data_IF_441954712475
#
_entry.id   IF_441954712475
#
_cell.length_a   1.000
_cell.length_b   1.000
_cell.length_c   1.000
_cell.angle_alpha   90.00
_cell.angle_beta   90.00
_cell.angle_gamma   90.00
#
_symmetry.space_group_name_H-M   'P 1'
#
loop_
_entity.id
_entity.type
_entity.pdbx_description
1 polymer ?
#
# COMPACT_ATOMS: atom_id res chain seq x y z
N UNK A 1 -5.82 -39.26 32.66
CA UNK A 1 -5.58 -38.00 33.59
C UNK A 1 -4.30 -37.95 34.03
N UNK A 2 -3.28 -37.60 33.28
CA UNK A 2 -1.83 -37.87 33.33
C UNK A 2 -1.18 -37.34 35.48
N UNK A 3 -0.49 -37.66 36.01
CA UNK A 3 -0.40 -37.03 37.22
C UNK A 3 0.57 -36.04 37.12
N UNK A 4 -0.15 -34.59 37.57
CA UNK A 4 0.38 -33.32 37.91
C UNK A 4 1.77 -33.61 38.89
N UNK A 5 3.00 -33.73 38.25
CA UNK A 5 3.78 -33.89 39.52
C UNK A 5 3.79 -32.37 39.85
N UNK A 6 3.61 -32.01 41.11
CA UNK A 6 3.49 -31.06 41.48
C UNK A 6 5.14 -30.65 42.89
N UNK A 7 5.62 -29.96 42.69
CA UNK A 7 6.48 -29.51 43.34
C UNK A 7 6.53 -28.28 44.22
N UNK A 8 6.78 -28.68 46.00
CA UNK A 8 6.75 -27.35 46.42
C UNK A 8 7.77 -26.87 46.78
N UNK A 9 7.87 -25.22 46.22
CA UNK A 9 8.46 -24.06 46.16
C UNK A 9 9.34 -24.28 47.17
N UNK A 10 8.86 -24.13 48.84
CA UNK A 10 9.38 -23.95 49.76
C UNK A 10 10.54 -25.16 49.85
N UNK A 11 10.09 -26.53 50.05
CA UNK A 11 11.06 -27.95 49.80
C UNK A 11 12.25 -27.77 48.96
N UNK A 12 11.72 -27.39 47.56
CA UNK A 12 12.75 -27.23 46.29
C UNK A 12 13.87 -26.20 46.39
N UNK A 13 13.81 -25.26 47.66
CA UNK A 13 14.52 -23.90 47.37
C UNK A 13 15.02 -24.11 49.20
N UNK A 14 15.11 -25.31 49.65
CA UNK A 14 15.15 -25.39 51.17
C UNK A 14 15.11 -24.17 51.91
N UNK A 15 13.86 -23.60 51.81
CA UNK A 15 13.16 -22.27 52.51
C UNK A 15 12.78 -22.96 54.03
N UNK A 16 13.34 -22.75 55.46
CA UNK A 16 12.63 -22.82 56.12
C UNK A 16 12.08 -21.94 57.05
N UNK A 17 12.74 -20.26 56.67
CA UNK A 17 11.62 -19.30 57.05
C UNK A 17 9.75 -19.31 57.24
N UNK A 18 9.33 -18.82 58.17
CA UNK A 18 7.92 -19.09 58.47
C UNK A 18 7.42 -18.00 57.62
N UNK A 19 5.99 -18.94 56.82
CA UNK A 19 5.44 -17.61 55.65
C UNK A 19 4.20 -17.36 56.86
N UNK A 20 3.83 -17.51 58.24
CA UNK A 20 3.00 -17.40 58.81
C UNK A 20 3.47 -16.57 60.36
N UNK A 21 3.65 -15.62 60.89
CA UNK A 21 3.94 -15.02 62.19
C UNK A 21 3.27 -14.35 62.92
N UNK A 22 2.57 -14.67 64.14
CA UNK A 22 1.66 -13.48 65.35
C UNK A 22 2.85 -13.63 66.46
N UNK A 23 2.89 -12.52 67.08
CA UNK A 23 3.41 -12.71 68.43
C UNK A 23 4.39 -13.66 68.63
N UNK A 24 4.31 -14.62 69.46
CA UNK A 24 5.63 -15.83 69.62
C UNK A 24 5.22 -17.33 68.90
N UNK A 25 4.45 -17.05 68.24
CA UNK A 25 3.90 -18.29 67.61
C UNK A 25 4.45 -17.83 65.87
N UNK A 26 4.92 -18.99 65.32
CA UNK A 26 5.60 -18.87 64.13
C UNK A 26 5.27 -20.27 63.06
N UNK A 27 4.83 -20.61 61.76
CA UNK A 27 4.67 -21.50 61.01
C UNK A 27 5.03 -21.37 59.39
N UNK A 28 5.00 -22.44 59.17
CA UNK A 28 4.77 -22.52 57.65
C UNK A 28 3.23 -23.45 56.69
N UNK A 29 2.40 -21.94 56.00
CA UNK A 29 1.21 -22.41 56.50
C UNK A 29 0.79 -21.70 54.79
N UNK A 30 1.39 -21.60 54.08
CA UNK A 30 1.65 -21.11 52.37
C UNK A 30 2.56 -21.49 51.74
N UNK A 31 2.53 -21.75 50.34
CA UNK A 31 3.54 -22.45 50.03
C UNK A 31 3.01 -22.30 48.58
N UNK A 32 3.97 -21.90 47.30
CA UNK A 32 3.49 -22.40 45.73
C UNK A 32 4.04 -23.13 45.13
N UNK A 33 3.28 -24.08 44.50
CA UNK A 33 3.57 -25.50 44.17
C UNK A 33 3.08 -25.60 42.38
N UNK A 34 4.46 -25.81 42.36
CA UNK A 34 5.10 -25.64 40.69
C UNK A 34 5.07 -26.91 39.82
N UNK A 35 4.45 -27.28 38.63
CA UNK A 35 4.87 -28.54 37.70
C UNK A 35 6.87 -28.87 37.85
N UNK A 36 7.02 -29.91 38.58
CA UNK A 36 8.32 -30.41 38.57
C UNK A 36 9.12 -30.13 37.33
N UNK A 37 8.50 -30.07 36.07
CA UNK A 37 8.94 -29.58 34.53
C UNK A 37 9.05 -28.33 34.65
N UNK A 38 8.58 -27.46 35.38
CA UNK A 38 8.65 -26.06 35.07
C UNK A 38 9.47 -25.52 36.45
N UNK A 39 10.54 -26.41 37.37
CA UNK A 39 10.86 -25.88 38.14
C UNK A 39 12.18 -25.16 38.09
N UNK A 40 12.68 -25.38 37.48
CA UNK A 40 13.95 -24.89 36.51
C UNK A 40 14.04 -23.73 36.19
N UNK A 41 12.51 -23.47 35.42
CA UNK A 41 12.12 -22.16 34.27
C UNK A 41 11.49 -20.22 35.53
N UNK A 42 11.96 -21.13 37.16
CA UNK A 42 11.18 -19.84 37.89
C UNK A 42 12.56 -19.50 38.61
N UNK A 43 12.46 -18.37 39.29
CA UNK A 43 13.23 -17.65 40.13
C UNK A 43 13.39 -18.28 41.09
N UNK A 44 14.25 -18.34 42.55
CA UNK A 44 14.12 -18.82 44.17
C UNK A 44 13.12 -17.91 44.20
N UNK A 45 12.25 -18.82 45.43
CA UNK A 45 11.47 -17.92 45.94
C UNK A 45 11.62 -16.75 47.02
N UNK A 46 11.22 -15.74 46.68
CA UNK A 46 11.91 -14.40 48.15
C UNK A 46 10.22 -14.86 48.72
N UNK A 47 11.14 -14.01 50.01
CA UNK A 47 10.01 -13.91 51.12
C UNK A 47 10.57 -12.53 51.62
N UNK A 48 9.54 -11.83 51.34
CA UNK A 48 9.11 -10.19 52.18
C UNK A 48 8.28 -10.30 53.00
N UNK A 49 8.46 -8.92 54.17
CA UNK A 49 7.73 -8.44 55.25
C UNK A 49 6.39 -8.16 54.65
N UNK A 50 5.45 -7.88 55.37
CA UNK A 50 3.73 -7.14 55.03
C UNK A 50 3.90 -6.09 55.27
N UNK A 51 5.10 -5.46 56.54
CA UNK A 51 4.94 -4.23 57.13
C UNK A 51 4.67 -3.24 56.61
N UNK A 52 5.41 -3.05 55.61
CA UNK A 52 5.50 -2.12 54.60
C UNK A 52 4.33 -1.78 53.62
N UNK A 53 3.11 -2.79 53.78
CA UNK A 53 1.95 -2.77 52.62
C UNK A 53 1.05 -3.25 52.95
N UNK A 54 0.99 -3.80 53.81
CA UNK A 54 -0.97 -4.41 54.54
C UNK A 54 -0.61 -4.76 55.66
N UNK A 55 0.38 -4.83 56.62
CA UNK A 55 0.49 -4.68 58.31
C UNK A 55 -0.35 -6.85 58.26
N UNK A 56 0.22 -7.34 57.91
CA UNK A 56 -0.55 -8.54 57.93
C UNK A 56 0.63 -9.54 58.37
N UNK A 57 -0.45 -10.44 59.39
CA UNK A 57 0.43 -11.76 60.15
C UNK A 57 1.04 -12.74 58.89
N UNK A 58 0.75 -12.72 57.63
CA UNK A 58 1.22 -13.54 56.61
C UNK A 58 2.91 -12.65 55.62
N UNK A 59 3.82 -13.36 55.55
CA UNK A 59 4.72 -13.00 54.66
C UNK A 59 4.38 -13.13 53.18
N UNK A 60 5.05 -12.56 52.44
CA UNK A 60 4.46 -12.28 50.94
C UNK A 60 5.68 -13.17 50.29
N UNK A 61 5.21 -14.24 49.49
CA UNK A 61 5.49 -15.00 48.42
C UNK A 61 6.35 -14.67 47.77
N UNK A 62 6.89 -14.61 46.92
CA UNK A 62 7.15 -14.34 45.72
C UNK A 62 7.92 -14.88 44.63
N UNK A 63 7.34 -15.70 43.39
CA UNK A 63 8.14 -16.24 42.22
C UNK A 63 8.14 -15.42 40.95
N UNK A 64 9.08 -15.23 40.62
CA UNK A 64 9.05 -15.08 38.96
C UNK A 64 9.38 -16.32 37.95
N UNK A 65 8.65 -15.95 36.97
CA UNK A 65 8.85 -16.76 35.54
C UNK A 65 9.65 -16.50 34.81
N UNK A 66 10.76 -17.30 34.38
CA UNK A 66 11.38 -17.03 33.25
C UNK A 66 11.07 -18.13 31.99
N UNK A 67 9.58 -18.02 31.72
CA UNK A 67 9.30 -18.77 30.26
C UNK A 67 9.31 -17.74 29.06
N UNK A 68 10.27 -18.32 28.40
CA UNK A 68 10.61 -17.65 27.16
C UNK A 68 9.27 -17.82 25.86
N UNK A 69 7.87 -17.63 26.19
CA UNK A 69 6.58 -17.50 25.28
C UNK A 69 7.02 -17.00 24.23
N UNK A 70 7.27 -17.54 22.98
CA UNK A 70 7.72 -17.30 21.86
C UNK A 70 6.12 -17.00 21.37
N UNK A 71 5.29 -15.53 21.82
CA UNK A 71 4.04 -15.87 21.25
C UNK A 71 4.25 -15.16 19.67
N UNK A 72 4.03 -16.13 18.45
CA UNK A 72 3.76 -15.80 17.17
C UNK A 72 2.75 -14.87 16.80
N UNK A 73 3.25 -13.33 16.81
CA UNK A 73 2.29 -12.40 16.91
C UNK A 73 1.18 -12.52 15.09
N UNK A 74 0.28 -12.76 15.44
CA UNK A 74 -0.98 -13.11 14.77
C UNK A 74 -0.16 -12.54 13.00
N UNK A 75 -0.22 -13.25 11.89
CA UNK A 75 -0.15 -12.25 10.86
C UNK A 75 -1.05 -11.38 10.56
N UNK A 76 -0.74 -10.40 10.07
CA UNK A 76 -1.93 -8.94 10.12
C UNK A 76 -2.25 -9.36 8.70
N UNK A 77 -3.70 -9.72 8.33
CA UNK A 77 -4.77 -9.82 6.98
C UNK A 77 -4.44 -8.57 6.28
N UNK A 78 -3.72 -9.27 5.08
CA UNK A 78 -3.95 -8.27 3.76
C UNK A 78 -5.20 -6.81 4.00
N UNK A 79 -4.99 -5.64 3.68
CA UNK A 79 -5.73 -4.57 3.58
C UNK A 79 -6.65 -5.26 1.79
N UNK A 80 -7.93 -5.10 2.44
CA UNK A 80 -8.81 -5.24 1.55
C UNK A 80 -9.45 -3.78 0.61
N UNK A 81 -9.86 -3.62 -0.22
CA UNK A 81 -10.92 -2.18 -0.92
C UNK A 81 -11.52 -2.41 -1.78
N UNK A 82 -12.70 -1.31 -1.66
CA UNK A 82 -14.05 -1.31 -2.38
C UNK A 82 -13.72 -1.23 -4.10
N UNK A 83 -13.96 -2.14 -4.80
CA UNK A 83 -14.02 -1.92 -6.30
C UNK A 83 -15.50 -1.20 -6.87
N UNK A 84 -15.54 -0.39 -7.32
CA UNK A 84 -17.40 -0.03 -7.63
C UNK A 84 -17.33 -0.33 -9.40
N UNK A 85 -18.51 -1.21 -9.62
CA UNK A 85 -18.83 -2.12 -10.57
C UNK A 85 -20.02 -0.80 -11.63
N UNK A 86 -19.22 0.08 -11.90
CA UNK A 86 -20.03 0.70 -12.63
C UNK A 86 -21.11 0.32 -13.78
N UNK A 87 -20.42 -0.68 -14.79
CA UNK A 87 -20.44 -1.21 -15.69
C UNK A 87 -21.88 -2.50 -15.11
N UNK A 88 -21.85 -2.68 -13.91
CA UNK A 88 -23.16 -3.26 -13.44
C UNK A 88 -24.39 -2.50 -13.02
N UNK A 89 -24.49 -1.11 -13.54
CA UNK A 89 -25.71 -0.45 -13.15
C UNK A 89 -26.41 -0.20 -14.27
N UNK A 90 -27.65 0.30 -13.75
CA UNK A 90 -29.11 0.36 -14.72
C UNK A 90 -28.92 1.88 -14.62
N UNK A 91 -29.97 2.30 -15.67
CA UNK A 91 -30.79 3.41 -15.94
C UNK A 91 -31.04 4.10 -14.69
N UNK A 92 -32.14 3.73 -13.61
CA UNK A 92 -32.54 4.01 -12.73
C UNK A 92 -31.80 4.73 -11.34
N UNK A 93 -31.01 3.33 -11.70
CA UNK A 93 -30.08 2.93 -10.34
C UNK A 93 -28.86 4.59 -10.25
N UNK A 94 -28.42 4.79 -11.91
CA UNK A 94 -27.81 5.94 -12.02
C UNK A 94 -28.27 7.03 -11.34
N UNK A 95 -29.96 7.44 -12.21
CA UNK A 95 -30.44 8.35 -11.68
C UNK A 95 -30.71 8.75 -10.45
N UNK A 96 -30.85 7.21 -9.62
CA UNK A 96 -30.64 7.28 -8.34
C UNK A 96 -29.67 8.07 -7.08
N UNK A 97 -28.38 7.60 -7.94
CA UNK A 97 -27.46 8.20 -7.93
C UNK A 97 -26.85 9.40 -8.04
N UNK A 98 -27.29 9.83 -9.36
CA UNK A 98 -27.07 11.04 -9.66
C UNK A 98 -28.15 12.45 -8.59
N UNK A 99 -29.07 12.01 -8.14
CA UNK A 99 -29.92 12.84 -7.65
C UNK A 99 -29.45 12.92 -6.05
N UNK A 100 -29.11 11.46 -5.39
CA UNK A 100 -28.36 11.67 -3.95
C UNK A 100 -27.23 12.71 -3.95
N UNK A 101 -26.37 12.79 -5.42
CA UNK A 101 -25.67 13.99 -4.84
C UNK A 101 -26.03 15.19 -5.35
N UNK A 102 -26.51 15.17 -6.45
CA UNK A 102 -27.52 17.16 -6.27
C UNK A 102 -28.19 17.71 -5.12
N UNK A 103 -28.82 16.40 -4.08
CA UNK A 103 -29.37 16.47 -2.84
C UNK A 103 -28.39 17.11 -1.57
N UNK A 104 -27.46 15.84 -1.79
CA UNK A 104 -26.27 16.50 -1.16
C UNK A 104 -25.76 17.50 -0.83
N UNK A 105 -25.11 18.12 -2.53
CA UNK A 105 -24.90 19.18 -2.73
C UNK A 105 -25.57 20.39 -1.98
N UNK A 106 -27.05 20.03 -2.45
CA UNK A 106 -28.02 21.81 -2.64
C UNK A 106 -27.75 21.44 -0.69
N UNK A 107 -28.12 20.40 0.04
CA UNK A 107 -27.71 20.13 1.28
C UNK A 107 -26.77 20.58 1.89
N UNK A 108 -25.36 20.54 1.35
CA UNK A 108 -24.49 21.00 2.03
C UNK A 108 -24.49 22.55 1.69
N UNK A 109 -25.02 23.22 1.06
CA UNK A 109 -24.96 24.99 0.51
C UNK A 109 -23.34 24.92 -0.35
N UNK A 110 -23.32 23.69 -1.31
CA UNK A 110 -22.44 23.80 -1.88
C UNK A 110 -22.59 24.72 -3.22
N UNK A 111 -22.30 25.45 -3.61
CA UNK A 111 -22.09 26.58 -4.81
C UNK A 111 -21.60 26.27 -5.81
N UNK A 112 -21.13 25.47 -6.57
CA UNK A 112 -19.89 24.63 -7.70
C UNK A 112 -19.48 25.54 -8.80
N UNK A 113 -20.59 26.75 -8.91
CA UNK A 113 -20.50 27.96 -10.03
C UNK A 113 -19.94 29.05 -9.03
N UNK A 114 -19.57 29.12 -7.75
CA UNK A 114 -18.64 30.52 -7.34
C UNK A 114 -17.47 30.16 -7.63
N UNK A 115 -16.85 31.04 -7.84
CA UNK A 115 -15.56 31.79 -8.01
C UNK A 115 -14.66 31.09 -6.66
N UNK A 116 -13.90 30.08 -7.72
CA UNK A 116 -12.65 29.74 -6.30
C UNK A 116 -11.66 30.75 -5.88
N UNK A 117 -11.49 31.64 -5.07
CA UNK A 117 -10.39 32.79 -4.29
C UNK A 117 -9.18 32.14 -3.74
N UNK A 118 -9.19 31.16 -3.45
CA UNK A 118 -8.15 30.45 -2.45
C UNK A 118 -8.29 28.98 -1.90
N UNK A 119 -6.85 28.29 -2.35
CA UNK A 119 -7.05 27.29 -2.02
C UNK A 119 -7.35 26.72 -0.70
N UNK A 120 -7.90 27.32 -0.22
CA UNK A 120 -8.54 26.52 1.07
C UNK A 120 -10.52 26.40 0.99
N UNK A 121 -10.80 27.75 0.46
CA UNK A 121 -12.57 27.11 -0.73
C UNK A 121 -12.22 25.96 -1.68
N UNK A 122 -11.08 25.79 -2.68
CA UNK A 122 -11.02 25.06 -3.17
C UNK A 122 -10.90 23.32 -2.33
N UNK A 123 -10.17 23.21 -1.46
CA UNK A 123 -9.86 22.07 -0.70
C UNK A 123 -11.50 21.45 0.18
N UNK A 124 -12.01 23.02 0.58
CA UNK A 124 -13.38 22.58 1.11
C UNK A 124 -14.34 21.94 0.63
N UNK A 125 -14.39 22.88 -0.93
CA UNK A 125 -15.59 22.45 -1.99
C UNK A 125 -14.93 21.00 -2.07
N UNK A 126 -13.88 20.63 -3.03
CA UNK A 126 -13.27 19.48 -2.99
C UNK A 126 -14.19 18.14 -2.61
N UNK A 127 -13.34 18.78 -1.03
CA UNK A 127 -13.88 17.65 0.19
C UNK A 127 -15.21 17.23 -0.05
N UNK A 128 -16.18 18.39 0.13
CA UNK A 128 -17.54 18.34 0.25
C UNK A 128 -18.10 17.63 -1.05
N UNK A 129 -17.63 17.94 -2.06
CA UNK A 129 -18.07 17.13 -3.52
C UNK A 129 -17.46 15.41 -3.47
N UNK A 130 -16.50 15.14 -2.79
CA UNK A 130 -15.77 13.97 -3.10
C UNK A 130 -16.92 13.06 -1.99
N UNK A 131 -16.88 13.59 -0.71
CA UNK A 131 -17.73 13.27 0.17
C UNK A 131 -19.56 12.99 -0.37
N UNK A 132 -19.48 13.68 -0.75
CA UNK A 132 -21.20 13.49 -1.82
C UNK A 132 -21.20 12.22 -2.38
N UNK A 133 -20.24 12.10 -3.49
CA UNK A 133 -19.99 11.11 -4.58
C UNK A 133 -19.61 9.86 -3.59
N UNK A 134 -18.60 9.49 -2.80
CA UNK A 134 -18.55 8.82 -2.19
C UNK A 134 -19.54 8.09 -1.13
N UNK A 135 -20.12 8.42 -0.30
CA UNK A 135 -21.49 8.33 -0.35
C UNK A 135 -22.84 8.05 -0.55
N UNK A 136 -22.84 8.50 -2.05
CA UNK A 136 -24.00 8.00 -3.20
C UNK A 136 -23.34 6.91 -3.63
N UNK A 137 -22.33 6.89 -3.80
CA UNK A 137 -21.38 5.53 -4.96
C UNK A 137 -21.33 4.42 -3.77
N UNK A 138 -21.59 4.70 -2.62
CA UNK A 138 -21.60 2.89 -1.48
C UNK A 138 -22.88 3.00 -1.23
N UNK A 139 -23.81 3.40 -1.65
CA UNK A 139 -24.97 3.39 -1.31
C UNK A 139 -26.11 3.05 -2.81
N UNK A 140 -25.48 3.08 -4.28
CA UNK A 140 -26.52 2.58 -5.49
C UNK A 140 -25.38 2.20 -5.85
N UNK A 141 -24.28 1.34 -6.17
CA UNK A 141 -23.48 1.17 -6.74
C UNK A 141 -22.88 -0.09 -6.04
N UNK A 142 -22.75 -1.10 -6.99
CA UNK A 142 -22.32 -2.40 -6.52
C UNK A 142 -20.83 -2.57 -6.48
N UNK A 143 -20.26 -3.10 -5.11
CA UNK A 143 -19.03 -3.35 -5.15
C UNK A 143 -19.05 -5.01 -4.61
N UNK A 144 -17.54 -5.03 -5.12
CA UNK A 144 -16.65 -6.42 -4.61
C UNK A 144 -15.50 -5.78 -3.78
N UNK A 145 -14.82 -7.01 -2.85
CA UNK A 145 -14.10 -6.51 -1.74
C UNK A 145 -12.83 -6.80 -3.42
N UNK A 146 -11.99 -5.99 -3.68
CA UNK A 146 -10.54 -6.30 -4.45
C UNK A 146 -9.47 -6.75 -3.80
N UNK A 147 -8.47 -7.59 -3.67
CA UNK A 147 -7.66 -6.98 -3.21
C UNK A 147 -6.22 -6.73 -4.16
N UNK A 148 -5.47 -5.51 -2.79
CA UNK A 148 -4.33 -4.70 -3.85
C UNK A 148 -3.19 -5.63 -4.05
N UNK A 149 -2.98 -5.99 -5.32
CA UNK A 149 -1.67 -6.51 -5.70
C UNK A 149 -0.90 -5.40 -6.10
N UNK A 150 -0.71 -4.97 -4.98
CA UNK A 150 0.52 -4.23 -4.89
C UNK A 150 1.78 -4.82 -5.50
N UNK A 151 2.30 -4.81 -6.57
CA UNK A 151 3.58 -4.76 -7.26
C UNK A 151 4.58 -3.63 -7.24
N UNK A 152 5.07 -3.25 -6.05
CA UNK A 152 5.91 -2.43 -5.45
C UNK A 152 7.28 -2.95 -6.42
N UNK A 153 7.25 -2.24 -7.75
CA UNK A 153 8.60 -1.72 -7.96
C UNK A 153 9.58 -0.81 -7.28
N UNK A 154 10.78 -0.87 -6.63
CA UNK A 154 11.35 -0.63 -6.25
C UNK A 154 12.57 -0.47 -6.76
N UNK A 155 13.41 1.11 -6.79
CA UNK A 155 14.64 1.11 -7.36
C UNK A 155 15.53 -0.08 -6.94
N UNK A 156 16.45 -0.39 -7.61
CA UNK A 156 17.90 -1.35 -7.54
C UNK A 156 18.43 -0.92 -6.01
N UNK A 157 18.78 0.82 -5.79
CA UNK A 157 19.16 1.65 -4.93
C UNK A 157 18.04 0.76 -3.39
N UNK A 158 17.02 1.20 -3.38
CA UNK A 158 16.23 1.10 -2.66
C UNK A 158 16.09 -0.30 -1.64
N UNK A 159 16.41 -1.30 -2.76
CA UNK A 159 16.01 -3.18 -2.68
C UNK A 159 17.23 -3.29 -2.12
N UNK A 160 18.53 -2.96 -2.59
CA UNK A 160 19.80 -2.96 -1.81
C UNK A 160 19.63 -2.43 -0.56
N UNK A 161 19.00 -1.58 -0.02
CA UNK A 161 19.34 -1.24 1.35
C UNK A 161 18.29 -1.49 2.17
N UNK A 162 17.20 -2.03 1.61
CA UNK A 162 16.19 -3.03 2.58
C UNK A 162 16.84 -4.63 2.42
N UNK A 163 17.88 -5.25 1.51
CA UNK A 163 18.14 -6.02 2.01
C UNK A 163 19.26 -5.87 2.91
N UNK A 164 20.73 -4.98 2.95
CA UNK A 164 21.25 -4.81 3.94
C UNK A 164 20.31 -4.40 5.44
N UNK A 165 19.34 -3.79 5.63
CA UNK A 165 18.51 -3.49 6.85
C UNK A 165 18.21 -4.34 7.09
N UNK A 166 17.92 -5.87 6.02
CA UNK A 166 17.22 -7.32 6.99
C UNK A 166 18.48 -8.15 7.19
N UNK A 167 19.90 -7.97 6.80
CA UNK A 167 20.92 -8.75 7.24
C UNK A 167 21.37 -8.31 8.41
N UNK A 168 21.42 -6.51 8.50
CA UNK A 168 21.80 -5.89 9.84
C UNK A 168 20.81 -6.31 10.95
N UNK A 169 19.38 -6.22 10.87
CA UNK A 169 18.37 -6.65 12.06
C UNK A 169 18.64 -8.08 12.20
N UNK A 170 19.23 -8.72 11.31
CA UNK A 170 19.60 -10.28 11.84
C UNK A 170 20.80 -10.68 12.52
N UNK A 171 22.15 -9.45 12.42
CA UNK A 171 22.55 -9.55 13.47
C UNK A 171 21.95 -8.93 14.85
N UNK A 172 21.73 -7.50 14.39
CA UNK A 172 21.47 -7.16 15.84
C UNK A 172 20.31 -8.32 16.61
N UNK A 173 18.91 -9.00 16.12
CA UNK A 173 18.60 -9.69 16.83
C UNK A 173 19.42 -10.93 17.11
N UNK A 174 20.56 -11.52 16.71
CA UNK A 174 21.42 -12.58 17.27
C UNK A 174 22.27 -11.85 18.67
N UNK A 175 22.32 -10.53 18.45
CA UNK A 175 23.32 -9.92 19.18
C UNK A 175 22.53 -9.67 20.91
N UNK A 176 21.22 -9.28 20.56
CA UNK A 176 20.26 -9.44 21.52
C UNK A 176 20.07 -10.72 22.38
N UNK A 177 19.80 -11.37 22.02
CA UNK A 177 19.49 -13.30 22.29
C UNK A 177 20.66 -13.92 22.22
N UNK A 178 21.68 -13.37 22.42
CA UNK A 178 23.05 -14.13 22.48
C UNK A 178 23.02 -15.71 24.39
N UNK A 179 22.53 -16.13 23.21
CA UNK A 179 22.20 -17.40 24.10
C UNK A 179 23.07 -18.87 23.57
N UNK A 180 24.33 -18.97 23.26
CA UNK A 180 24.99 -19.92 23.12
C UNK A 180 25.32 -21.47 23.43
N UNK A 181 25.39 -22.11 22.27
CA UNK A 181 26.49 -23.22 22.32
C UNK A 181 27.19 -23.32 21.15
N UNK A 182 27.20 -22.16 20.51
CA UNK A 182 28.40 -21.46 18.96
C UNK A 182 29.60 -21.21 19.70
N UNK A 183 30.80 -20.99 19.02
CA UNK A 183 32.20 -20.50 19.17
C UNK A 183 32.02 -19.24 18.50
N UNK A 184 32.37 -18.73 19.61
CA UNK A 184 31.99 -16.92 19.46
C UNK A 184 33.20 -16.27 17.94
N UNK A 185 34.37 -17.31 17.50
CA UNK A 185 34.88 -16.52 16.63
C UNK A 185 34.59 -17.01 15.24
N UNK A 186 33.01 -18.07 15.37
CA UNK A 186 32.25 -18.49 14.36
C UNK A 186 31.25 -17.38 14.16
N UNK A 187 30.72 -16.78 15.07
CA UNK A 187 29.55 -15.90 15.19
C UNK A 187 30.17 -14.60 14.59
N UNK A 188 31.42 -14.04 14.91
CA UNK A 188 31.95 -12.77 14.49
C UNK A 188 32.28 -12.87 13.07
N UNK A 189 32.75 -13.78 12.38
CA UNK A 189 33.02 -14.06 11.26
C UNK A 189 32.27 -14.05 10.62
N UNK A 190 30.91 -14.78 10.76
CA UNK A 190 29.77 -14.27 10.15
C UNK A 190 29.06 -13.41 10.04
N UNK A 191 28.64 -13.05 11.33
CA UNK A 191 28.45 -11.07 10.96
C UNK A 191 29.39 -10.12 10.23
N UNK A 192 31.08 -10.50 10.51
CA UNK A 192 32.03 -9.35 9.11
C UNK A 192 31.47 -9.80 8.09
N UNK A 193 31.26 -10.82 7.57
CA UNK A 193 30.66 -11.40 6.32
C UNK A 193 29.71 -10.64 5.62
N UNK A 194 28.96 -10.62 6.67
CA UNK A 194 27.17 -9.90 6.71
C UNK A 194 27.87 -8.43 6.34
N UNK A 195 28.44 -7.47 7.31
CA UNK A 195 28.50 -6.08 6.96
C UNK A 195 29.35 -5.87 6.06
N UNK A 196 30.40 -6.63 5.63
CA UNK A 196 30.95 -6.58 4.28
C UNK A 196 30.32 -6.53 2.94
N UNK A 197 29.50 -7.16 3.10
CA UNK A 197 28.03 -7.32 1.87
C UNK A 197 27.11 -6.29 1.98
N UNK A 198 26.68 -6.07 3.50
CA UNK A 198 25.82 -4.36 3.68
C UNK A 198 26.70 -3.48 2.72
N UNK A 199 28.23 -3.28 3.74
CA UNK A 199 28.63 -2.37 2.65
C UNK A 199 28.62 -2.25 1.17
N UNK A 200 29.23 -3.10 1.17
CA UNK A 200 29.47 -3.14 -0.68
C UNK A 200 27.90 -3.08 -1.03
N UNK A 201 26.93 -3.39 -0.79
CA UNK A 201 25.55 -2.97 -1.40
C UNK A 201 24.95 -1.64 -1.24
N UNK A 202 25.16 -1.06 0.10
CA UNK A 202 24.59 0.28 0.34
C UNK A 202 25.40 1.40 0.54
N UNK A 203 26.85 1.03 0.28
CA UNK A 203 27.83 1.77 0.44
C UNK A 203 27.91 2.68 1.79
N UNK A 204 27.74 1.85 2.72
CA UNK A 204 27.88 2.68 4.29
C UNK A 204 29.20 2.04 4.65
N UNK A 205 29.62 2.47 5.50
CA UNK A 205 30.24 2.18 6.37
C UNK A 205 31.03 1.67 7.77
N UNK A 206 29.98 0.44 7.88
CA UNK A 206 29.26 0.07 9.32
C UNK A 206 31.00 -0.71 9.35
N UNK A 207 31.40 -0.38 10.63
CA UNK A 207 32.99 -1.49 11.05
C UNK A 207 32.28 -2.73 11.51
N UNK A 208 33.95 -3.41 11.51
CA UNK A 208 33.80 -4.64 12.04
C UNK A 208 33.15 -5.11 13.18
N UNK A 209 33.02 -6.29 13.50
CA UNK A 209 32.78 -6.59 15.15
C UNK A 209 34.06 -7.31 15.43
N UNK A 210 34.61 -6.58 16.57
CA UNK A 210 35.42 -8.16 17.52
C UNK A 210 35.20 -8.93 18.18
N UNK A 211 35.83 -9.92 18.34
CA UNK A 211 35.30 -10.42 19.58
C UNK A 211 34.99 -10.35 20.96
N UNK A 212 36.04 -8.68 20.69
CA UNK A 212 35.78 -8.13 22.35
C UNK A 212 34.40 -6.87 22.55
N UNK A 213 34.07 -6.93 21.54
CA UNK A 213 32.84 -6.37 21.25
C UNK A 213 31.89 -7.31 21.99
N UNK A 214 31.91 -8.55 22.28
CA UNK A 214 30.89 -9.39 23.33
C UNK A 214 31.04 -9.60 24.39
N UNK A 215 32.47 -9.10 24.99
CA UNK A 215 32.40 -9.38 26.35
C UNK A 215 31.32 -8.32 27.27
N UNK A 216 30.86 -8.77 28.49
CA UNK A 216 29.68 -8.36 28.81
C UNK A 216 29.82 -6.74 29.41
N UNK A 217 31.04 -5.88 29.17
CA UNK A 217 30.98 -4.82 29.30
C UNK A 217 30.98 -4.07 28.00
N UNK A 218 31.34 -4.68 26.90
CA UNK A 218 30.88 -3.90 25.65
C UNK A 218 29.71 -4.30 25.00
N UNK A 219 29.05 -4.81 25.44
CA UNK A 219 28.05 -6.07 24.21
C UNK A 219 26.92 -4.92 24.67
N UNK A 220 27.06 -4.01 25.36
CA UNK A 220 25.63 -3.04 25.41
C UNK A 220 26.23 -1.83 24.54
N UNK A 221 27.21 -2.02 24.30
CA UNK A 221 27.78 -0.57 23.23
C UNK A 221 27.78 -0.96 21.78
N UNK A 222 27.83 -2.44 21.92
CA UNK A 222 27.80 -2.82 20.23
C UNK A 222 26.16 -2.70 20.09
N UNK A 223 25.42 -3.49 21.03
CA UNK A 223 23.77 -3.27 20.35
C UNK A 223 23.17 -2.23 20.65
N UNK A 224 23.98 -0.89 21.19
CA UNK A 224 23.33 0.67 20.72
C UNK A 224 24.21 0.93 19.27
N UNK A 225 25.17 0.99 18.79
CA UNK A 225 25.84 0.66 17.79
C UNK A 225 24.87 0.30 16.75
N UNK A 226 24.97 -0.76 16.92
CA UNK A 226 23.59 -1.63 15.79
C UNK A 226 22.15 -1.41 15.51
N UNK A 227 21.87 -0.90 16.68
CA UNK A 227 20.74 0.22 16.54
C UNK A 227 20.91 1.64 15.74
N UNK A 228 21.75 2.03 16.16
CA UNK A 228 21.89 3.46 15.32
C UNK A 228 22.26 2.59 14.45
N UNK A 229 22.89 1.93 13.59
CA UNK A 229 22.96 2.02 11.96
C UNK A 229 21.87 1.26 11.00
N UNK A 230 21.14 0.12 12.11
CA UNK A 230 20.20 -0.12 11.57
C UNK A 230 18.68 1.22 11.34
N UNK A 231 18.77 2.08 12.55
CA UNK A 231 17.85 3.66 12.02
C UNK A 231 18.50 4.53 11.00
N UNK A 232 20.22 4.07 10.92
CA UNK A 232 20.47 5.20 9.53
C UNK A 232 20.23 4.40 8.16
N UNK A 233 19.77 3.08 7.83
CA UNK A 233 19.86 2.07 6.98
C UNK A 233 18.19 2.81 6.30
N UNK A 234 17.35 2.29 7.61
CA UNK A 234 15.71 2.71 7.61
C UNK A 234 15.90 4.31 6.81
N UNK A 235 16.20 5.12 7.30
CA UNK A 235 16.27 6.29 7.25
C UNK A 235 16.64 6.71 5.64
N UNK A 236 18.07 6.19 5.07
CA UNK A 236 18.27 6.41 3.96
C UNK A 236 17.36 5.52 3.01
N UNK A 237 16.95 3.99 3.75
CA UNK A 237 16.25 3.35 2.26
C UNK A 237 14.48 4.51 2.15
N UNK A 238 13.85 4.98 3.24
CA UNK A 238 12.70 6.03 3.20
C UNK A 238 12.69 7.09 2.52
N UNK A 239 14.12 7.93 2.26
CA UNK A 239 14.22 9.03 1.36
C UNK A 239 14.38 8.58 0.30
N UNK A 240 15.01 7.53 -0.34
CA UNK A 240 15.45 6.98 -1.82
C UNK A 240 13.75 6.46 -2.33
N UNK A 241 13.13 6.09 -1.47
CA UNK A 241 11.55 5.49 -1.74
C UNK A 241 10.91 7.16 -1.75
N UNK A 242 11.11 7.76 -1.29
CA UNK A 242 10.09 8.89 -1.13
C UNK A 242 10.86 10.03 -2.39
N UNK A 243 11.78 9.64 -2.76
CA UNK A 243 12.41 10.20 -3.70
C UNK A 243 11.79 10.04 -5.45
N UNK A 244 11.92 8.56 -5.19
CA UNK A 244 11.27 7.69 -6.59
C UNK A 244 9.65 7.95 -6.48
N UNK A 245 9.10 8.11 -5.32
CA UNK A 245 7.94 8.42 -5.51
C UNK A 245 7.59 9.77 -6.27
N UNK A 246 8.14 10.82 -5.44
CA UNK A 246 7.98 12.52 -5.86
C UNK A 246 8.37 12.64 -7.42
N UNK A 247 9.43 11.75 -7.83
CA UNK A 247 10.03 11.44 -9.13
C UNK A 247 8.43 10.84 -10.03
N UNK A 248 8.15 10.25 -9.99
CA UNK A 248 7.24 9.04 -10.66
C UNK A 248 5.87 10.03 -10.59
N UNK A 249 5.44 10.79 -9.55
CA UNK A 249 4.30 11.63 -9.30
C UNK A 249 4.89 12.57 -10.40
N UNK A 250 5.43 13.35 -10.12
CA UNK A 250 6.09 14.86 -11.59
C UNK A 250 6.37 14.32 -12.54
N UNK A 251 7.18 13.33 -12.86
CA UNK A 251 6.79 12.85 -14.27
C UNK A 251 5.20 12.41 -14.75
N UNK A 252 4.59 11.90 -14.51
CA UNK A 252 3.29 11.77 -14.87
C UNK A 252 2.71 13.09 -14.86
N UNK A 253 2.62 13.98 -13.45
CA UNK A 253 2.48 15.59 -13.43
C UNK A 253 2.60 16.38 -14.99
N UNK A 254 4.20 15.93 -15.34
CA UNK A 254 4.83 16.67 -16.82
C UNK A 254 4.21 16.15 -17.63
N UNK A 255 3.77 14.90 -17.90
CA UNK A 255 3.40 14.17 -18.91
C UNK A 255 2.30 14.36 -19.21
N UNK A 256 1.40 15.06 -18.46
CA UNK A 256 -0.17 14.69 -18.39
C UNK A 256 -0.03 16.60 -18.83
N UNK A 257 0.72 17.15 -18.66
CA UNK A 257 0.77 18.82 -19.34
C UNK A 257 1.34 18.70 -20.91
N UNK A 258 1.99 17.79 -20.76
CA UNK A 258 2.74 18.13 -22.14
C UNK A 258 1.59 17.46 -23.20
N UNK A 259 1.23 16.36 -22.81
CA UNK A 259 -0.17 15.64 -23.45
C UNK A 259 -1.20 16.62 -23.60
N UNK A 260 -1.51 17.83 -22.67
CA UNK A 260 -2.50 18.57 -22.70
C UNK A 260 -2.35 19.87 -23.65
N UNK A 261 -0.78 20.05 -23.69
CA UNK A 261 -0.68 21.24 -24.94
C UNK A 261 -0.43 20.64 -26.41
N UNK A 262 -0.06 19.09 -26.56
CA UNK A 262 0.35 18.67 -27.24
C UNK A 262 -0.66 17.86 -28.47
N UNK A 263 -1.24 17.17 -27.66
CA UNK A 263 -2.53 15.99 -28.17
C UNK A 263 -3.18 15.91 -27.16
N UNK A 264 -5.00 16.18 -27.05
CA UNK A 264 -5.96 16.50 -26.68
C UNK A 264 -6.54 15.20 -26.11
N UNK A 265 -6.13 14.21 -26.96
CA UNK A 265 -6.61 13.34 -27.91
C UNK A 265 -6.24 11.84 -26.80
N UNK A 266 -5.02 11.45 -26.33
CA UNK A 266 -4.68 10.91 -25.77
C UNK A 266 -4.46 11.26 -24.24
N UNK A 267 -4.95 12.13 -23.74
CA UNK A 267 -5.48 12.58 -22.76
C UNK A 267 -6.95 12.23 -22.20
N UNK A 268 -7.72 12.29 -23.75
CA UNK A 268 -9.50 11.75 -23.31
C UNK A 268 -9.31 9.97 -23.49
N UNK A 269 -8.53 9.86 -24.41
CA UNK A 269 -8.18 7.99 -24.49
C UNK A 269 -7.97 7.76 -22.80
N UNK A 270 -6.89 8.43 -22.10
CA UNK A 270 -6.57 7.70 -20.95
C UNK A 270 -7.68 7.83 -20.01
N UNK A 271 -8.24 8.75 -20.25
CA UNK A 271 -9.37 9.09 -18.85
C UNK A 271 -10.27 8.26 -19.31
N UNK A 272 -10.70 8.11 -20.50
CA UNK A 272 -11.64 6.88 -20.32
C UNK A 272 -11.20 5.91 -20.44
N UNK A 273 -10.09 5.65 -20.71
CA UNK A 273 -9.90 4.10 -20.58
C UNK A 273 -9.88 3.66 -21.72
N UNK A 274 -9.87 4.40 -22.67
CA UNK A 274 -9.88 3.49 -24.31
C UNK A 274 -8.84 3.45 -24.57
N UNK A 275 -8.85 2.01 -24.34
CA UNK A 275 -7.35 1.24 -24.91
C UNK A 275 -8.08 1.03 -26.24
N UNK A 276 -7.41 1.65 -27.12
CA UNK A 276 -7.26 0.93 -28.55
C UNK A 276 -6.27 0.24 -28.76
N UNK A 277 -6.67 -1.17 -28.76
CA UNK A 277 -5.28 -2.18 -29.50
C UNK A 277 -4.82 -1.27 -30.75
N UNK A 278 -3.31 -1.47 -30.84
CA UNK A 278 -3.32 -1.06 -32.35
C UNK A 278 -3.58 -2.18 -33.07
N UNK A 279 -4.19 -1.80 -34.42
CA UNK A 279 -4.41 -3.09 -34.64
C UNK A 279 -3.60 -3.09 -35.77
N UNK A 280 -2.74 -3.93 -35.46
CA UNK A 280 -1.26 -4.63 -36.97
C UNK A 280 -2.13 -5.58 -37.75
N UNK A 281 -1.52 -5.12 -38.81
CA UNK A 281 -1.94 -5.98 -40.07
C UNK A 281 -0.51 -6.07 -40.42
N UNK A 282 -0.01 -7.59 -40.54
CA UNK A 282 1.32 -7.86 -41.11
C UNK A 282 1.02 -8.30 -42.43
N UNK A 283 -0.55 -8.47 -42.73
CA UNK A 283 -0.19 -8.58 -44.12
C UNK A 283 -2.26 -8.79 -44.47
N UNK A 284 -2.32 -8.27 -46.25
CA UNK A 284 -3.59 -8.38 -46.58
C UNK A 284 -3.29 -9.44 -47.61
N UNK A 285 -4.28 -10.20 -47.35
CA UNK A 285 -4.77 -11.13 -48.36
C UNK A 285 -6.07 -10.63 -49.58
N UNK A 286 -5.51 -10.78 -51.03
CA UNK A 286 -6.37 -10.63 -52.08
C UNK A 286 -6.55 -11.80 -52.60
N UNK A 287 -7.23 -11.98 -53.59
CA UNK A 287 -7.81 -13.40 -54.40
C UNK A 287 -6.25 -14.04 -55.18
N UNK A 288 -5.62 -13.25 -55.35
CA UNK A 288 -4.40 -13.61 -56.22
C UNK A 288 -2.88 -12.62 -55.75
N UNK A 289 -3.13 -12.41 -54.66
CA UNK A 289 -1.71 -11.71 -54.00
C UNK A 289 -1.82 -11.72 -52.83
N UNK A 290 -0.73 -11.36 -51.69
CA UNK A 290 -0.65 -11.31 -50.25
C UNK A 290 0.20 -10.35 -50.22
N UNK A 291 -0.37 -8.75 -49.93
CA UNK A 291 0.00 -7.97 -49.38
C UNK A 291 1.42 -7.85 -47.80
N UNK A 292 2.41 -7.82 -48.01
CA UNK A 292 3.20 -7.54 -47.05
C UNK A 292 4.02 -6.54 -46.48
N UNK A 293 4.15 -5.71 -47.68
CA UNK A 293 5.17 -4.12 -47.51
C UNK A 293 4.12 -3.43 -46.40
N UNK A 294 4.79 -2.65 -45.60
CA UNK A 294 3.77 -1.46 -44.73
C UNK A 294 3.14 -0.37 -45.56
N UNK A 295 3.39 0.19 -46.10
CA UNK A 295 3.90 1.29 -47.33
C UNK A 295 2.37 0.80 -48.17
N UNK A 296 2.20 -0.30 -48.35
CA UNK A 296 1.24 -1.09 -49.43
C UNK A 296 0.27 -1.38 -48.54
N UNK A 297 0.24 -2.32 -47.15
CA UNK A 297 -0.62 -2.32 -46.47
C UNK A 297 -1.41 -1.02 -46.21
N UNK A 298 -0.65 0.27 -45.49
CA UNK A 298 -1.08 1.25 -45.32
C UNK A 298 -2.39 2.33 -46.62
N UNK A 299 -1.62 1.53 -48.27
CA UNK A 299 -2.09 2.45 -49.28
C UNK A 299 -3.66 1.49 -49.62
N UNK A 300 -3.61 0.19 -49.27
CA UNK A 300 -4.76 -0.62 -49.49
C UNK A 300 -5.76 -0.43 -48.34
N UNK A 301 -5.69 -0.26 -47.30
CA UNK A 301 -6.64 0.01 -46.35
C UNK A 301 -7.41 1.70 -46.39
N UNK A 302 -6.52 2.32 -47.04
CA UNK A 302 -6.61 3.56 -47.20
C UNK A 302 -8.01 3.92 -48.26
N UNK A 303 -7.37 3.10 -49.39
CA UNK A 303 -8.51 2.53 -50.76
C UNK A 303 -9.50 1.99 -50.20
N UNK A 304 -9.30 1.28 -49.65
CA UNK A 304 -10.72 -0.08 -49.05
C UNK A 304 -11.78 0.74 -48.54
N UNK A 305 -11.30 1.98 -47.52
CA UNK A 305 -12.36 2.37 -46.05
C UNK A 305 -12.99 3.88 -47.29
N UNK A 306 -12.21 4.21 -48.04
CA UNK A 306 -12.04 5.38 -48.92
C UNK A 306 -13.26 4.71 -50.24
N UNK A 307 -13.38 3.78 -50.88
CA UNK A 307 -14.55 2.96 -51.81
C UNK A 307 -15.60 2.40 -50.71
N UNK A 308 -15.46 2.15 -49.96
CA UNK A 308 -16.44 1.69 -48.60
C UNK A 308 -17.28 2.43 -48.66
N UNK A 309 -16.78 4.16 -48.30
CA UNK A 309 -18.01 5.34 -47.77
C UNK A 309 -18.45 6.22 -49.22
N UNK A 310 -17.63 5.92 -50.23
CA UNK A 310 -18.07 6.39 -51.51
C UNK A 310 -19.81 5.80 -52.45
N UNK A 311 -19.89 4.97 -51.42
CA UNK A 311 -21.77 4.86 -52.01
C UNK A 311 -22.87 4.69 -51.02
N UNK A 312 -22.81 6.19 -50.17
CA UNK A 312 -24.28 6.47 -49.75
C UNK A 312 -24.76 7.59 -50.36
N UNK A 313 -25.47 7.15 -51.80
CA UNK A 313 -25.86 8.14 -52.09
C UNK A 313 -27.38 9.10 -51.51
N UNK A 314 -27.40 10.01 -51.37
CA UNK A 314 -27.96 11.05 -49.76
C UNK A 314 -29.56 10.33 -50.12
N UNK A 315 -29.74 9.81 -48.99
CA UNK A 315 -31.14 9.84 -48.51
C UNK A 315 -31.94 10.81 -48.59
N UNK A 316 -32.87 11.78 -49.79
CA UNK A 316 -33.31 13.17 -49.69
C UNK A 316 -34.99 12.78 -48.46
N UNK A 317 -35.18 11.47 -48.35
CA UNK A 317 -36.10 11.51 -47.59
C UNK A 317 -35.56 11.75 -46.29
N UNK A 318 -34.71 11.10 -45.93
CA UNK A 318 -33.80 11.43 -44.41
C UNK A 318 -33.19 12.93 -44.05
N UNK A 319 -32.70 13.23 -44.92
CA UNK A 319 -32.23 15.14 -45.64
C UNK A 319 -33.50 15.75 -45.15
N UNK A 320 -34.32 15.52 -45.46
CA UNK A 320 -35.80 16.56 -44.86
C UNK A 320 -36.33 15.94 -44.15
N UNK A 321 -36.48 14.75 -43.39
CA UNK A 321 -36.63 14.47 -41.58
C UNK A 321 -35.43 15.34 -40.81
N UNK A 322 -34.55 15.02 -41.26
CA UNK A 322 -33.17 15.85 -40.07
C UNK A 322 -33.55 17.26 -40.37
N UNK A 323 -33.69 17.69 -41.61
CA UNK A 323 -33.85 19.46 -41.77
C UNK A 323 -34.69 19.66 -40.48
N UNK A 324 -35.97 19.23 -40.99
CA UNK A 324 -36.88 19.46 -39.01
C UNK A 324 -36.11 19.73 -38.50
N UNK A 325 -36.17 18.69 -37.40
CA UNK A 325 -34.86 17.98 -36.31
C UNK A 325 -33.82 19.35 -36.20
N UNK A 326 -33.25 19.75 -36.96
CA UNK A 326 -32.28 20.70 -36.86
C UNK A 326 -32.51 22.13 -37.14
N UNK A 327 -34.12 22.64 -37.51
CA UNK A 327 -34.48 24.06 -37.04
C UNK A 327 -34.41 24.25 -35.83
N UNK A 328 -34.15 25.71 -35.63
CA UNK A 328 -33.98 26.48 -34.28
C UNK A 328 -35.03 26.32 -33.44
N UNK A 329 -35.08 25.58 -32.22
CA UNK A 329 -35.99 25.71 -31.44
C UNK A 329 -36.35 27.09 -30.73
N UNK A 330 -37.71 27.54 -30.86
CA UNK A 330 -37.70 29.01 -30.03
C UNK A 330 -37.04 29.28 -28.81
N UNK A 331 -37.06 27.85 -27.70
CA UNK A 331 -36.76 28.29 -26.36
C UNK A 331 -34.97 29.07 -26.26
N UNK A 332 -34.19 28.48 -27.78
CA UNK A 332 -32.61 28.27 -27.68
C UNK A 332 -32.30 29.71 -28.82
N UNK A 333 -31.62 31.01 -27.32
CA UNK A 333 -31.24 32.23 -28.45
C UNK A 333 -30.20 31.51 -29.98
N UNK A 334 -30.72 32.41 -30.79
CA UNK A 334 -30.38 32.37 -32.48
C UNK A 334 -29.17 32.43 -32.47
N UNK A 335 -28.36 33.16 -31.39
CA UNK A 335 -27.30 33.29 -31.63
C UNK A 335 -26.03 32.17 -31.31
N UNK A 336 -26.51 30.91 -30.76
CA UNK A 336 -26.04 30.15 -30.32
C UNK A 336 -25.84 29.23 -31.50
N UNK A 337 -26.77 28.92 -32.36
CA UNK A 337 -26.80 28.48 -33.91
C UNK A 337 -25.78 29.32 -34.84
N UNK A 338 -25.09 30.34 -34.71
CA UNK A 338 -24.37 31.10 -35.28
C UNK A 338 -22.90 31.14 -34.64
N UNK A 339 -22.82 30.67 -33.57
CA UNK A 339 -21.24 31.05 -33.41
C UNK A 339 -20.55 29.41 -32.90
N UNK A 340 -21.82 28.12 -33.10
CA UNK A 340 -21.10 26.71 -33.02
C UNK A 340 -21.04 27.07 -35.13
N UNK A 341 -19.40 27.08 -35.31
CA UNK A 341 -18.99 26.87 -36.54
C UNK A 341 -19.23 25.25 -36.41
N UNK A 342 -19.90 24.80 -37.23
CA UNK A 342 -20.50 23.55 -37.93
C UNK A 342 -18.58 23.32 -38.73
N UNK A 343 -18.37 22.95 -38.52
CA UNK A 343 -17.28 21.93 -38.81
C UNK A 343 -18.04 21.02 -39.62
N UNK A 344 -17.84 21.25 -41.11
CA UNK A 344 -18.54 19.84 -42.41
C UNK A 344 -17.90 18.74 -41.59
N UNK A 345 -18.27 18.13 -41.51
CA UNK A 345 -17.75 16.56 -41.04
C UNK A 345 -17.88 16.34 -42.39
N UNK A 346 -16.63 16.92 -43.42
CA UNK A 346 -15.73 16.54 -44.74
C UNK A 346 -15.48 15.42 -43.48
N UNK A 347 -14.80 14.07 -43.82
CA UNK A 347 -14.27 13.22 -43.78
C UNK A 347 -13.18 13.26 -43.75
N UNK A 348 -12.01 13.52 -42.66
CA UNK A 348 -10.83 13.82 -42.43
C UNK A 348 -9.78 13.16 -43.65
N UNK A 349 -9.46 13.79 -44.68
CA UNK A 349 -8.72 12.99 -45.41
C UNK A 349 -7.97 12.55 -44.78
N UNK A 350 -7.51 10.93 -44.69
CA UNK A 350 -6.52 10.01 -44.25
C UNK A 350 -5.18 10.37 -44.68
N UNK A 351 -4.62 11.65 -45.04
CA UNK A 351 -3.19 12.18 -45.03
C UNK A 351 -2.77 12.08 -43.69
N UNK A 352 -3.31 11.94 -42.89
CA UNK A 352 -2.74 12.33 -41.22
C UNK A 352 -1.87 11.53 -41.25
N UNK A 353 -2.28 10.59 -41.58
CA UNK A 353 -1.63 8.89 -40.82
C UNK A 353 -0.47 7.81 -41.70
N UNK A 354 -0.41 8.92 -42.24
CA UNK A 354 0.92 8.03 -43.58
C UNK A 354 2.30 8.63 -43.63
N UNK A 355 2.14 9.21 -42.54
CA UNK A 355 3.85 9.64 -42.16
C UNK A 355 4.43 9.33 -40.67
N UNK A 356 3.79 8.61 -40.19
CA UNK A 356 4.01 7.76 -39.36
C UNK A 356 4.91 6.40 -39.02
#
# INVERSE_FOLDING_TARGET
MGNCNLTSTLSYFDIAEPTWSRSNSHSQLDDIWVSSHMITEISPLAISSPIDSTDSDYMILTISWHHNVNTALPRMKKSKHKVFLYDKINEKTWSNFSNSISQALIKDNLDIDSPIIDSITLNKQWYKLNLAIKRAANTYIPFTMGQQNSYYAFSKKATDLHQGLKKLNKILKQAIKLQLPVSLQYLVNTWNTSIAAINKMTKSHIPSIATEDLTSSNHKLLITRLKSETKTLWHARNIENNSEQKDKINFYINRRYSNFISNTTLIIDSILKRHIDPVHLHNIKKAEEVITELAEIKHEIAQYYEHWTQKNTPNELLREEWAHAFNPKEEIQEHWYNSGTIVSLRPLPLKKYLNK
#
